data_IF_179048654657
#
_entry.id   IF_179048654657
#
_cell.length_a   1.000
_cell.length_b   1.000
_cell.length_c   1.000
_cell.angle_alpha   90.00
_cell.angle_beta   90.00
_cell.angle_gamma   90.00
#
_symmetry.space_group_name_H-M   'P 1'
#
loop_
_entity.id
_entity.type
_entity.pdbx_description
1 polymer ?
#
# COMPACT_ATOMS: atom_id res chain seq x y z
N UNK A 1 18.35 14.35 -25.47
CA UNK A 1 17.49 13.18 -24.88
C UNK A 1 17.57 12.84 -23.50
N UNK A 2 19.27 13.36 -22.95
CA UNK A 2 19.39 13.04 -21.56
C UNK A 2 18.63 13.89 -20.61
N UNK A 3 18.27 15.35 -20.87
CA UNK A 3 17.82 16.51 -20.48
C UNK A 3 15.96 16.01 -20.10
N UNK A 4 15.70 15.53 -21.68
CA UNK A 4 14.05 14.92 -21.17
C UNK A 4 14.00 14.07 -20.49
N UNK A 5 15.27 13.12 -20.13
CA UNK A 5 14.66 11.63 -19.09
C UNK A 5 15.15 12.85 -17.87
N UNK A 6 15.54 13.10 -17.65
CA UNK A 6 16.07 13.76 -16.16
C UNK A 6 14.74 14.28 -15.88
N UNK A 7 14.30 15.31 -16.56
CA UNK A 7 13.38 15.94 -16.27
C UNK A 7 12.19 15.00 -16.02
N UNK A 8 11.91 14.10 -16.66
CA UNK A 8 10.44 12.93 -16.32
C UNK A 8 10.87 11.94 -14.34
N UNK A 9 12.36 11.44 -14.30
CA UNK A 9 12.18 11.20 -13.19
C UNK A 9 12.27 11.93 -11.80
N UNK A 10 12.44 13.91 -12.57
CA UNK A 10 11.61 14.49 -11.18
C UNK A 10 10.48 14.43 -11.61
N UNK A 11 9.78 14.41 -12.60
CA UNK A 11 8.31 14.80 -12.22
C UNK A 11 7.85 13.11 -11.59
N UNK A 12 8.26 12.00 -11.85
CA UNK A 12 7.85 10.68 -11.22
C UNK A 12 8.20 10.93 -9.55
N UNK A 13 9.00 11.54 -9.35
CA UNK A 13 9.65 11.77 -7.59
C UNK A 13 8.49 12.88 -7.35
N UNK A 14 8.19 13.38 -8.08
CA UNK A 14 7.31 14.71 -7.46
C UNK A 14 6.01 14.32 -7.15
N UNK A 15 5.17 13.22 -7.85
CA UNK A 15 4.00 12.73 -8.22
C UNK A 15 3.76 11.74 -7.34
N UNK A 16 5.03 11.11 -7.31
CA UNK A 16 4.63 9.93 -6.05
C UNK A 16 5.04 10.04 -4.35
N UNK A 17 5.68 11.82 -4.18
CA UNK A 17 5.73 12.18 -3.55
C UNK A 17 4.47 12.73 -3.19
N UNK A 18 3.35 13.33 -3.88
CA UNK A 18 2.52 13.74 -4.17
C UNK A 18 1.73 12.77 -3.57
N UNK A 19 1.43 11.39 -4.27
CA UNK A 19 0.46 10.22 -3.70
C UNK A 19 0.80 10.01 -1.92
N UNK A 20 1.95 10.10 -1.52
CA UNK A 20 2.35 9.54 -0.18
C UNK A 20 2.00 10.59 1.13
N UNK A 21 1.90 12.30 0.35
CA UNK A 21 1.22 12.87 1.11
C UNK A 21 -0.44 13.06 1.10
N UNK A 22 -1.18 12.73 -0.06
CA UNK A 22 -1.98 12.26 -0.05
C UNK A 22 -2.59 11.12 0.94
N UNK A 23 -1.83 10.43 0.55
CA UNK A 23 -2.01 8.52 1.48
C UNK A 23 -2.51 9.17 3.44
N UNK A 24 -1.51 10.18 3.85
CA UNK A 24 -1.52 10.78 4.88
C UNK A 24 -3.07 10.97 5.72
N UNK A 25 -3.59 11.54 4.74
CA UNK A 25 -5.09 11.88 4.98
C UNK A 25 -6.26 11.24 4.97
N UNK A 26 -6.53 9.50 4.14
CA UNK A 26 -6.95 8.63 4.49
C UNK A 26 -5.85 7.34 4.26
N UNK A 27 -5.92 6.83 5.62
CA UNK A 27 -4.89 5.60 5.47
C UNK A 27 -5.69 4.31 5.52
N UNK A 28 -5.27 3.70 4.07
CA UNK A 28 -5.22 2.55 3.25
C UNK A 28 -4.52 2.03 2.61
N UNK A 29 -3.36 2.66 2.70
CA UNK A 29 -2.17 2.39 1.83
C UNK A 29 -2.55 2.19 0.69
N UNK A 30 -3.49 2.34 -0.60
CA UNK A 30 -3.80 2.44 -1.73
C UNK A 30 -2.66 3.15 -2.33
N UNK A 31 -2.64 4.52 -2.21
CA UNK A 31 -1.67 5.30 -2.77
C UNK A 31 -0.25 5.22 -1.98
N UNK A 32 -0.36 4.67 -1.09
CA UNK A 32 1.36 4.15 -0.22
C UNK A 32 1.89 3.54 -1.73
N UNK A 33 1.52 2.67 -1.75
CA UNK A 33 2.34 1.04 -2.74
C UNK A 33 2.86 1.97 -4.24
N UNK A 34 1.70 2.15 -5.13
CA UNK A 34 2.22 3.37 -6.57
C UNK A 34 2.74 4.57 -6.10
N UNK A 35 3.19 5.44 -4.67
CA UNK A 35 3.52 6.61 -4.25
C UNK A 35 5.15 5.98 -4.61
N UNK A 36 5.58 5.42 -3.49
CA UNK A 36 6.73 4.46 -3.56
C UNK A 36 7.62 4.17 -4.90
N UNK A 37 6.71 3.53 -5.41
CA UNK A 37 7.45 2.65 -6.15
C UNK A 37 7.50 3.92 -7.57
N UNK A 38 7.03 5.06 -7.87
CA UNK A 38 6.44 6.10 -8.59
C UNK A 38 8.09 6.96 -8.30
N UNK A 39 8.33 6.67 -6.88
CA UNK A 39 9.70 7.38 -6.40
C UNK A 39 11.11 6.90 -6.66
N UNK A 40 11.02 5.61 -6.77
CA UNK A 40 12.24 4.58 -6.64
C UNK A 40 12.50 4.63 -7.95
N UNK A 41 11.64 4.56 -9.00
CA UNK A 41 11.38 4.54 -10.64
C UNK A 41 12.27 5.73 -10.86
N UNK A 42 11.65 6.59 -10.21
CA UNK A 42 12.16 8.07 -10.67
C UNK A 42 13.72 8.29 -10.53
N UNK A 43 13.68 7.57 -9.07
CA UNK A 43 15.64 8.10 -8.68
C UNK A 43 16.49 7.11 -9.54
N UNK A 44 15.98 5.79 -10.02
CA UNK A 44 16.43 4.63 -10.90
C UNK A 44 16.79 5.51 -12.12
N UNK A 45 15.78 6.05 -12.48
CA UNK A 45 16.02 7.14 -14.34
C UNK A 45 16.82 7.63 -14.06
N UNK A 46 17.05 8.48 -13.08
CA UNK A 46 18.13 9.88 -12.77
C UNK A 46 19.98 9.05 -12.45
N UNK A 47 19.65 7.99 -12.02
CA UNK A 47 20.88 7.32 -12.11
C UNK A 47 21.17 6.57 -13.29
N UNK A 48 19.98 6.05 -14.02
CA UNK A 48 20.67 5.32 -15.22
C UNK A 48 19.37 5.97 -16.14
N UNK A 49 19.52 6.96 -17.13
CA UNK A 49 19.27 7.22 -18.00
C UNK A 49 18.41 6.69 -19.04
N UNK A 50 18.89 6.08 -19.57
CA UNK A 50 18.48 4.66 -20.20
C UNK A 50 17.55 3.65 -19.93
N UNK A 51 17.25 3.45 -18.24
CA UNK A 51 16.49 2.70 -17.78
C UNK A 51 14.64 2.74 -18.80
N UNK A 52 14.52 3.55 -19.63
CA UNK A 52 13.15 3.61 -20.01
C UNK A 52 12.95 2.93 -21.21
N UNK A 53 14.06 2.81 -21.74
CA UNK A 53 14.62 2.10 -23.10
C UNK A 53 14.22 0.47 -22.80
N UNK A 54 14.43 0.18 -21.50
CA UNK A 54 14.79 -0.97 -21.01
C UNK A 54 14.14 -2.52 -20.59
N UNK A 55 13.77 -3.69 -21.04
CA UNK A 55 13.09 -3.90 -19.89
C UNK A 55 13.15 -4.36 -18.76
N UNK A 56 14.36 -3.66 -18.38
CA UNK A 56 14.64 -3.84 -16.71
C UNK A 56 13.09 -2.94 -15.74
N UNK A 57 13.25 -1.88 -16.60
CA UNK A 57 12.19 -0.73 -15.88
C UNK A 57 11.27 -1.70 -15.31
N UNK A 58 10.41 -2.56 -15.80
CA UNK A 58 9.08 -3.50 -15.33
C UNK A 58 9.47 -4.15 -14.66
N UNK A 59 10.69 -4.57 -14.58
CA UNK A 59 11.08 -5.93 -13.70
C UNK A 59 11.39 -4.96 -12.19
N UNK A 60 11.88 -4.14 -12.33
CA UNK A 60 12.35 -2.98 -11.11
C UNK A 60 11.06 -2.59 -10.76
N UNK A 61 10.20 -2.01 -11.22
CA UNK A 61 8.58 -1.51 -10.90
C UNK A 61 7.90 -2.49 -10.21
N UNK A 62 7.93 -3.82 -10.54
CA UNK A 62 7.26 -4.66 -10.03
C UNK A 62 7.98 -5.28 -9.10
N UNK A 63 9.42 -5.72 -8.89
CA UNK A 63 9.84 -5.77 -7.42
C UNK A 63 9.45 -4.45 -6.48
N UNK A 64 9.38 -3.45 -6.94
CA UNK A 64 9.31 -2.65 -6.19
C UNK A 64 8.27 -2.14 -5.51
N UNK A 65 7.21 -2.18 -6.21
CA UNK A 65 5.83 -2.46 -6.19
C UNK A 65 5.07 -3.48 -4.96
N UNK A 66 5.79 -5.14 -5.13
CA UNK A 66 5.51 -5.92 -4.24
C UNK A 66 6.53 -5.99 -3.06
N UNK A 67 7.60 -5.52 -2.60
CA UNK A 67 7.82 -4.75 -1.64
C UNK A 67 7.25 -4.07 -0.81
N UNK A 68 7.03 -2.84 -1.48
CA UNK A 68 6.88 -1.96 -0.98
C UNK A 68 4.92 -2.10 -0.32
N UNK A 69 4.31 -3.10 -1.07
CA UNK A 69 3.22 -3.99 -0.77
C UNK A 69 3.32 -4.66 0.62
N UNK A 70 4.61 -5.62 0.29
CA UNK A 70 4.61 -6.53 1.12
C UNK A 70 5.09 -5.95 2.72
N UNK A 71 5.80 -4.84 2.56
CA UNK A 71 6.67 -4.16 3.63
C UNK A 71 5.30 -3.48 4.44
N UNK A 72 4.58 -2.99 3.53
CA UNK A 72 3.25 -2.41 4.32
C UNK A 72 2.52 -2.91 5.05
N UNK A 73 2.00 -3.82 4.38
CA UNK A 73 0.99 -5.07 5.05
C UNK A 73 1.77 -5.41 6.46
N UNK A 74 2.97 -5.90 6.57
CA UNK A 74 3.75 -6.01 7.52
C UNK A 74 3.69 -5.13 8.49
N UNK A 75 3.83 -3.39 7.89
CA UNK A 75 3.94 -2.71 8.90
C UNK A 75 2.75 -2.52 9.47
N UNK A 76 1.41 -2.79 8.99
CA UNK A 76 -0.19 -2.81 9.41
C UNK A 76 -0.07 -3.89 10.16
N UNK A 77 0.53 -5.14 10.09
CA UNK A 77 0.64 -6.69 10.73
C UNK A 77 0.94 -5.69 12.02
N UNK A 78 2.08 -5.23 12.23
CA UNK A 78 2.81 -5.07 13.32
C UNK A 78 1.68 -4.39 14.48
N UNK A 79 1.51 -2.90 13.64
CA UNK A 79 0.63 -2.45 14.65
C UNK A 79 -0.44 -2.89 15.01
N UNK A 80 -1.01 -3.69 13.83
CA UNK A 80 -3.10 -4.08 14.30
C UNK A 80 -2.22 -5.17 15.13
N UNK A 81 -1.50 -6.15 15.42
CA UNK A 81 -1.30 -7.11 16.03
C UNK A 81 -1.35 -6.24 17.63
N UNK A 82 -1.36 -5.63 18.33
CA UNK A 82 -1.11 -5.38 19.28
C UNK A 82 -2.72 -5.01 19.45
N UNK A 83 -2.73 -6.06 20.51
CA UNK A 83 -4.19 -6.39 21.52
C UNK A 83 -5.13 -5.83 21.41
N UNK A 84 -5.66 -5.31 20.26
CA UNK A 84 -7.19 -4.09 20.43
C UNK A 84 -8.66 -5.43 20.18
N UNK A 85 -8.54 -6.11 20.70
CA UNK A 85 -10.28 -7.03 20.76
C UNK A 85 -10.64 -6.14 19.50
N UNK A 86 -11.45 -7.06 18.49
CA UNK A 86 -12.18 -6.57 17.47
C UNK A 86 -13.40 -5.61 18.26
N UNK A 87 -13.22 -3.66 18.05
CA UNK A 87 -14.23 -3.17 18.59
C UNK A 87 -15.68 -3.13 18.08
N UNK A 88 -15.76 -4.27 17.22
CA UNK A 88 -17.15 -4.60 16.36
C UNK A 88 -16.47 -6.42 17.10
N UNK A 89 -17.36 -6.90 17.88
CA UNK A 89 -18.12 -8.35 18.03
C UNK A 89 -18.24 -8.70 16.75
N UNK A 90 -16.64 -9.46 16.32
CA UNK A 90 -16.98 -10.59 15.04
C UNK A 90 -18.20 -11.54 15.54
N UNK A 91 -18.84 -12.01 14.48
CA UNK A 91 -19.83 -13.22 14.93
C UNK A 91 -19.05 -14.85 15.47
N UNK A 92 -17.92 -14.95 15.31
CA UNK A 92 -17.07 -15.73 15.86
C UNK A 92 -16.30 -15.72 17.13
N UNK A 93 -15.83 -14.05 17.45
CA UNK A 93 -16.35 -13.74 18.96
C UNK A 93 -17.13 -14.28 20.01
N UNK A 94 -18.63 -14.36 19.38
CA UNK A 94 -19.63 -14.87 20.18
C UNK A 94 -19.65 -16.39 20.05
N UNK A 95 -18.87 -17.10 19.45
CA UNK A 95 -18.77 -19.11 19.73
C UNK A 95 -18.50 -19.01 20.59
N UNK A 96 -19.19 -20.26 21.97
CA UNK A 96 -18.79 -20.59 23.22
C UNK A 96 -19.76 -19.56 24.08
N UNK A 97 -20.21 -18.19 23.76
CA UNK A 97 -20.78 -17.58 24.90
C UNK A 97 -22.79 -17.85 24.73
N UNK A 98 -22.97 -17.86 25.76
CA UNK A 98 -24.33 -17.37 26.09
C UNK A 98 -25.24 -16.79 25.61
N UNK A 99 -26.40 -16.53 24.88
CA UNK A 99 -27.20 -15.13 24.73
C UNK A 99 -28.63 -15.65 25.06
N UNK A 100 -28.90 -14.43 25.29
CA UNK A 100 -30.37 -14.39 26.00
C UNK A 100 -31.71 -14.07 24.45
N UNK A 101 -32.53 -14.83 24.23
CA UNK A 101 -33.65 -13.99 22.90
C UNK A 101 -34.31 -13.37 23.17
N UNK A 102 -34.16 -12.40 23.00
CA UNK A 102 -34.88 -11.18 23.30
C UNK A 102 -36.36 -10.77 22.12
N UNK A 103 -36.23 -11.71 20.90
CA UNK A 103 -37.34 -11.48 19.79
C UNK A 103 -37.16 -13.07 19.61
N UNK A 104 -38.21 -13.48 19.06
CA UNK A 104 -38.79 -14.55 18.09
C UNK A 104 -37.98 -14.91 17.20
N UNK A 105 -37.22 -16.03 16.76
CA UNK A 105 -36.23 -16.39 15.98
C UNK A 105 -36.87 -17.51 14.71
N UNK A 106 -37.42 -17.28 13.40
CA UNK A 106 -38.13 -18.33 13.07
C UNK A 106 -36.90 -19.12 12.53
N UNK A 107 -37.32 -20.62 12.11
CA UNK A 107 -36.01 -21.40 11.56
C UNK A 107 -36.09 -21.38 10.18
N UNK A 108 -36.67 -20.61 9.27
CA UNK A 108 -36.71 -20.89 7.39
C UNK A 108 -35.64 -19.53 7.37
#
# INVERSE_FOLDING_TARGET
MIEGIISVGWYLILIGVLFLAIETFNPGFFMGVPGTTLIIIGIVSLIVPDIFSSPLLIVIAVITALISAGISVWIYSLIGSGSTKPETTSKDSLIGKTGLVIKEVDSD
#
